data_IF_007835421484
#
_entry.id   IF_007835421484
#
_cell.length_a   1.000
_cell.length_b   1.000
_cell.length_c   1.000
_cell.angle_alpha   90.00
_cell.angle_beta   90.00
_cell.angle_gamma   90.00
#
_symmetry.space_group_name_H-M   'P 1'
#
loop_
_entity.id
_entity.type
_entity.pdbx_description
1 polymer ?
#
# COMPACT_ATOMS: atom_id res chain seq x y z
N UNK A 1 11.98 -12.65 3.41
CA UNK A 1 13.02 -12.91 3.78
C UNK A 1 12.11 -12.65 5.57
N UNK A 2 12.61 -13.21 7.04
CA UNK A 2 11.62 -13.16 7.93
C UNK A 2 10.66 -13.15 7.81
N UNK A 3 9.53 -11.75 8.57
CA UNK A 3 7.81 -12.25 8.89
C UNK A 3 7.58 -12.17 7.43
N UNK A 4 8.05 -11.74 6.12
CA UNK A 4 7.80 -11.62 4.97
C UNK A 4 7.17 -13.19 4.58
N UNK A 5 8.92 -14.01 5.07
CA UNK A 5 8.24 -15.39 4.26
C UNK A 5 7.33 -16.31 5.79
N UNK A 6 7.26 -15.77 6.49
CA UNK A 6 5.85 -15.95 7.30
C UNK A 6 4.74 -15.72 6.78
N UNK A 7 4.80 -14.55 6.47
CA UNK A 7 3.55 -13.86 5.26
C UNK A 7 2.91 -15.15 4.10
N UNK A 8 3.84 -15.39 3.78
CA UNK A 8 3.93 -16.18 1.91
C UNK A 8 3.23 -17.68 2.59
N UNK A 9 3.65 -17.75 3.93
CA UNK A 9 3.29 -19.25 4.46
C UNK A 9 1.91 -19.36 4.82
N UNK A 10 1.33 -18.04 5.62
CA UNK A 10 0.51 -17.82 6.31
C UNK A 10 -1.00 -17.62 4.92
N UNK A 11 -0.63 -16.49 4.00
CA UNK A 11 -1.43 -16.32 2.88
C UNK A 11 -0.71 -16.83 1.39
N UNK A 12 -0.90 -18.46 0.99
CA UNK A 12 -0.63 -19.22 -0.04
C UNK A 12 -0.90 -18.35 -1.30
N UNK A 13 -2.20 -17.76 -1.21
CA UNK A 13 -3.21 -17.25 -2.29
C UNK A 13 -2.85 -15.98 -2.75
N UNK A 14 -1.62 -15.26 -1.89
CA UNK A 14 -1.35 -13.79 -2.55
C UNK A 14 -0.59 -14.23 -3.61
N UNK A 15 0.14 -15.48 -3.99
CA UNK A 15 0.91 -15.85 -5.46
C UNK A 15 2.15 -15.03 -4.93
N UNK A 16 2.34 -14.04 -6.25
CA UNK A 16 3.46 -13.75 -6.38
C UNK A 16 3.53 -11.69 -6.35
N UNK A 17 2.79 -11.60 -5.72
CA UNK A 17 2.76 -10.13 -4.84
C UNK A 17 3.42 -10.51 -3.56
N UNK A 18 4.40 -9.32 -3.46
CA UNK A 18 5.23 -9.16 -2.36
C UNK A 18 4.29 -8.09 -1.39
N UNK A 19 4.33 -8.79 -0.26
CA UNK A 19 2.93 -8.15 0.55
C UNK A 19 3.95 -6.98 1.31
N UNK A 20 3.28 -5.95 1.38
CA UNK A 20 4.00 -4.62 2.83
C UNK A 20 3.07 -5.08 4.15
N UNK A 21 3.39 -5.69 5.15
CA UNK A 21 2.42 -6.09 6.03
C UNK A 21 2.75 -5.24 7.56
N UNK A 22 3.50 -4.44 7.06
CA UNK A 22 3.62 -3.00 8.26
C UNK A 22 5.01 -2.35 8.42
N UNK A 23 4.91 -0.90 8.99
CA UNK A 23 6.09 -0.27 8.94
C UNK A 23 7.10 -0.18 10.17
N UNK A 24 7.11 -1.06 10.67
CA UNK A 24 8.08 -1.33 11.98
C UNK A 24 9.60 -1.20 11.41
N UNK A 25 10.49 -0.60 11.96
CA UNK A 25 12.12 -0.84 11.72
C UNK A 25 12.69 -2.06 10.94
N UNK A 26 12.34 -3.23 11.80
CA UNK A 26 12.41 -4.21 11.44
C UNK A 26 11.98 -4.89 9.75
N UNK A 27 10.35 -4.81 9.86
CA UNK A 27 9.48 -4.71 8.90
C UNK A 27 9.98 -4.01 7.72
N UNK A 28 10.68 -2.85 7.67
CA UNK A 28 11.14 -2.07 6.56
C UNK A 28 12.38 -2.44 6.04
N UNK A 29 13.08 -3.12 7.17
CA UNK A 29 14.77 -3.99 6.36
C UNK A 29 14.59 -4.98 5.92
N UNK A 30 13.48 -5.99 6.55
CA UNK A 30 12.85 -7.04 5.66
C UNK A 30 12.64 -7.24 4.37
N UNK A 31 11.78 -5.79 3.87
CA UNK A 31 11.03 -5.45 3.01
C UNK A 31 11.95 -4.82 2.02
N UNK A 32 13.24 -4.10 2.19
CA UNK A 32 14.24 -3.58 1.38
C UNK A 32 14.96 -4.94 1.01
N UNK A 33 15.75 -5.54 1.75
CA UNK A 33 16.50 -6.48 1.82
C UNK A 33 15.46 -7.75 0.37
N UNK A 34 14.01 -8.08 0.41
CA UNK A 34 13.39 -8.81 -0.34
C UNK A 34 13.24 -8.20 -1.44
N UNK A 35 13.18 -6.95 -1.36
CA UNK A 35 13.32 -6.21 -3.02
C UNK A 35 14.88 -6.62 -3.79
N UNK A 36 15.94 -6.03 -3.19
CA UNK A 36 17.14 -6.26 -3.36
C UNK A 36 17.44 -7.60 -4.12
N UNK A 37 16.79 -8.48 -3.11
CA UNK A 37 17.44 -10.05 -3.61
C UNK A 37 16.51 -10.55 -4.77
N UNK A 38 14.83 -9.99 -5.58
CA UNK A 38 14.33 -10.43 -6.56
C UNK A 38 15.31 -9.72 -7.88
N UNK A 39 15.12 -10.62 -8.67
CA UNK A 39 16.09 -9.89 -10.37
C UNK A 39 15.00 -9.90 -10.84
N UNK A 40 14.59 -8.15 -10.68
CA UNK A 40 13.62 -7.45 -11.41
C UNK A 40 14.01 -6.25 -11.70
N UNK A 41 13.59 -5.72 -13.25
CA UNK A 41 13.85 -4.40 -13.96
C UNK A 41 13.28 -3.13 -13.47
N UNK A 42 12.10 -3.43 -12.73
CA UNK A 42 11.37 -2.32 -12.19
C UNK A 42 10.62 -2.87 -10.98
N UNK A 43 10.50 -2.09 -10.31
CA UNK A 43 9.79 -1.97 -8.59
C UNK A 43 8.20 -1.27 -9.17
N UNK A 44 7.03 -1.60 -8.71
CA UNK A 44 5.96 -0.98 -9.05
C UNK A 44 5.46 -0.96 -7.50
N UNK A 45 5.19 0.39 -6.75
CA UNK A 45 4.45 0.48 -5.65
C UNK A 45 3.11 0.62 -6.19
N UNK A 46 2.34 -0.36 -5.51
CA UNK A 46 0.90 -0.83 -5.10
C UNK A 46 -0.37 -0.23 -4.24
N UNK A 47 0.46 0.23 -2.95
CA UNK A 47 -0.03 1.05 -1.90
C UNK A 47 -0.44 2.51 -2.10
N UNK A 48 -1.19 3.14 -1.50
CA UNK A 48 -1.34 4.25 -1.29
C UNK A 48 -0.48 5.42 -1.19
N UNK A 49 0.40 4.67 -0.16
CA UNK A 49 1.78 5.56 0.62
C UNK A 49 2.53 5.31 -0.73
N UNK A 50 3.56 6.56 -0.84
CA UNK A 50 5.29 6.47 -1.52
C UNK A 50 6.36 5.08 -0.61
N UNK A 51 6.64 4.29 -0.78
CA UNK A 51 6.83 3.50 -0.38
C UNK A 51 8.80 4.09 -0.23
N UNK A 52 9.22 4.85 -1.51
CA UNK A 52 10.35 5.75 -1.42
C UNK A 52 10.76 6.21 -0.26
N UNK A 53 9.58 7.37 0.63
CA UNK A 53 9.76 7.87 1.71
C UNK A 53 10.27 7.13 2.95
N UNK A 54 9.98 6.00 2.72
CA UNK A 54 10.40 5.00 4.52
C UNK A 54 11.01 4.09 3.77
N UNK A 55 11.59 3.48 2.72
CA UNK A 55 12.58 2.60 2.12
C UNK A 55 13.24 3.31 1.40
N UNK A 56 14.74 2.80 1.55
CA UNK A 56 15.26 2.76 -0.21
C UNK A 56 15.28 1.46 -0.80
N UNK A 57 15.30 1.62 -2.15
CA UNK A 57 14.69 0.84 -3.45
C UNK A 57 15.73 1.14 -4.37
N UNK A 58 16.56 0.48 -4.23
CA UNK A 58 17.87 0.75 -4.98
C UNK A 58 17.46 0.36 -6.92
N UNK A 59 16.75 -0.53 -7.29
CA UNK A 59 15.63 -0.67 -8.66
C UNK A 59 14.82 0.49 -9.04
N UNK A 60 14.75 0.79 -10.27
CA UNK A 60 14.03 1.48 -11.16
C UNK A 60 11.95 1.47 -10.22
N UNK A 61 12.14 2.48 -10.05
CA UNK A 61 10.63 2.32 -9.17
C UNK A 61 9.41 3.88 -9.29
N UNK A 62 8.26 3.04 -9.74
CA UNK A 62 7.35 3.80 -9.72
C UNK A 62 5.86 3.35 -9.01
N UNK A 63 4.98 4.22 -8.89
CA UNK A 63 3.84 3.97 -7.63
C UNK A 63 2.30 4.31 -9.13
N UNK A 64 1.76 3.84 -8.28
CA UNK A 64 0.33 3.39 -9.17
C UNK A 64 -0.49 4.46 -8.30
N UNK A 65 -1.42 5.14 -9.24
CA UNK A 65 -1.83 5.95 -8.36
C UNK A 65 -3.11 5.70 -8.54
N UNK A 66 -4.43 5.66 -7.48
CA UNK A 66 -5.81 5.57 -7.63
C UNK A 66 -6.51 6.06 -6.88
N UNK A 67 -7.93 6.44 -6.99
CA UNK A 67 -8.40 7.80 -6.49
C UNK A 67 -9.83 6.63 -6.26
N UNK A 68 -10.52 7.54 -5.12
CA UNK A 68 -12.13 6.68 -4.74
C UNK A 68 -12.82 7.28 -6.01
N UNK A 69 -13.70 6.96 -7.03
CA UNK A 69 -14.81 7.35 -7.94
C UNK A 69 -16.11 6.57 -6.81
N UNK A 70 -16.56 7.77 -6.85
CA UNK A 70 -18.21 7.22 -5.87
C UNK A 70 -18.90 7.09 -7.40
N UNK A 71 -19.77 5.76 -7.34
CA UNK A 71 -20.47 5.34 -8.11
C UNK A 71 -22.46 5.27 -7.72
N UNK A 72 -23.15 6.25 -8.31
CA UNK A 72 -24.14 6.25 -8.00
C UNK A 72 -24.76 7.81 -7.66
N UNK A 73 -25.78 7.45 -6.82
CA UNK A 73 -26.55 8.98 -6.26
C UNK A 73 -26.41 9.24 -4.85
N UNK A 74 -26.73 10.40 -4.39
CA UNK A 74 -26.12 10.35 -2.78
C UNK A 74 -24.08 10.15 -3.07
N UNK A 75 -23.63 11.10 -2.89
CA UNK A 75 -22.26 11.26 -2.50
C UNK A 75 -21.71 11.62 -0.87
N UNK A 76 -20.82 10.64 -0.74
CA UNK A 76 -20.29 10.99 0.86
C UNK A 76 -20.01 12.48 1.11
N UNK A 77 -19.84 13.86 -0.03
CA UNK A 77 -19.62 14.65 0.25
C UNK A 77 -20.94 15.52 0.42
N UNK A 78 -21.92 14.75 -0.30
CA UNK A 78 -23.61 15.61 -0.32
C UNK A 78 -24.20 15.05 0.96
N UNK A 79 -23.84 13.70 2.11
CA UNK A 79 -24.08 13.20 3.26
C UNK A 79 -23.80 14.14 4.51
N UNK A 80 -22.53 14.08 4.14
CA UNK A 80 -21.44 14.78 4.83
C UNK A 80 -22.23 16.39 5.39
N UNK A 81 -21.99 17.20 3.94
CA UNK A 81 -23.18 18.28 3.92
C UNK A 81 -24.61 18.82 4.60
N UNK A 82 -24.96 17.46 4.09
CA UNK A 82 -26.58 17.37 4.82
C UNK A 82 -26.38 17.66 6.26
N UNK A 83 -25.56 16.19 6.98
CA UNK A 83 -25.31 16.33 8.27
C UNK A 83 -24.40 17.31 9.19
N UNK A 84 -23.62 17.80 8.59
CA UNK A 84 -23.36 19.09 8.79
C UNK A 84 -24.15 20.58 9.33
N UNK A 85 -24.59 20.58 8.71
CA UNK A 85 -25.99 21.79 8.27
C UNK A 85 -27.06 21.74 9.71
N UNK A 86 -27.07 19.94 9.75
CA UNK A 86 -27.96 19.53 11.02
C UNK A 86 -27.41 20.28 12.00
N UNK A 87 -26.59 20.17 12.13
CA UNK A 87 -25.10 20.53 13.54
C UNK A 87 -25.45 21.75 14.14
N UNK A 88 -25.34 22.88 12.96
CA UNK A 88 -25.19 24.13 12.94
C UNK A 88 -26.54 24.86 13.54
N UNK A 89 -27.95 23.89 13.38
CA UNK A 89 -29.57 24.49 13.70
C UNK A 89 -29.48 23.84 15.21
#
# INVERSE_FOLDING_TARGET
VGSIAETFGKYPHIGKLLPAMGYGHSQMEELEETIRRIPCDVVIIGTPIDLRKIIHIDKPTDRVRYLLREIGTTTLKELLETRLEKIEQ
#
